data_IF_313176478604
#
_entry.id   IF_313176478604
#
_cell.length_a   1.000
_cell.length_b   1.000
_cell.length_c   1.000
_cell.angle_alpha   90.00
_cell.angle_beta   90.00
_cell.angle_gamma   90.00
#
_symmetry.space_group_name_H-M   'P 1'
#
loop_
_entity.id
_entity.type
_entity.pdbx_description
1 polymer ?
#
# COMPACT_ATOMS: atom_id res chain seq x y z
N UNK A 1 -16.88 7.85 -47.46
CA UNK A 1 -16.84 8.71 -46.43
C UNK A 1 -17.00 7.88 -45.45
N UNK A 2 -15.58 6.89 -45.14
CA UNK A 2 -14.54 7.03 -44.05
C UNK A 2 -15.14 6.90 -42.53
N UNK A 3 -15.19 5.94 -42.35
CA UNK A 3 -15.00 5.17 -41.02
C UNK A 3 -14.71 6.53 -40.16
N UNK A 4 -14.76 5.77 -38.30
CA UNK A 4 -14.26 5.95 -37.41
C UNK A 4 -14.80 6.26 -36.44
N UNK A 5 -15.28 5.79 -35.19
CA UNK A 5 -14.35 4.76 -34.58
C UNK A 5 -15.08 3.76 -33.59
N UNK A 6 -15.57 2.37 -34.10
CA UNK A 6 -15.92 1.10 -32.73
C UNK A 6 -14.11 1.45 -32.44
N UNK A 7 -14.08 1.54 -30.70
CA UNK A 7 -13.03 1.45 -30.16
C UNK A 7 -13.62 -0.08 -29.98
N UNK A 8 -12.83 -0.84 -30.71
CA UNK A 8 -12.17 -1.86 -30.48
C UNK A 8 -11.39 -1.96 -28.57
N UNK A 9 -11.82 -2.49 -27.84
CA UNK A 9 -11.45 -2.66 -26.36
C UNK A 9 -10.75 -3.62 -26.98
N UNK A 10 -8.83 -3.14 -27.18
CA UNK A 10 -7.89 -3.87 -27.37
C UNK A 10 -7.17 -3.94 -25.90
N UNK A 11 -7.95 -4.35 -25.01
CA UNK A 11 -7.22 -5.20 -23.74
C UNK A 11 -7.41 -6.75 -23.96
N UNK A 12 -5.89 -6.83 -23.18
CA UNK A 12 -5.72 -8.54 -23.59
C UNK A 12 -6.42 -9.83 -22.68
N UNK A 13 -7.97 -9.27 -22.62
CA UNK A 13 -8.44 -10.44 -21.80
C UNK A 13 -9.61 -11.65 -22.50
N UNK A 14 -9.10 -12.84 -22.41
CA UNK A 14 -9.77 -13.95 -22.80
C UNK A 14 -11.53 -13.15 -22.86
N UNK A 15 -12.28 -13.74 -23.93
CA UNK A 15 -13.82 -13.27 -23.54
C UNK A 15 -14.10 -13.82 -22.61
N UNK A 16 -14.80 -13.31 -21.46
CA UNK A 16 -16.04 -13.73 -20.31
C UNK A 16 -16.39 -14.78 -20.45
N UNK A 17 -16.55 -16.11 -20.13
CA UNK A 17 -17.39 -17.42 -20.12
C UNK A 17 -18.80 -17.19 -19.81
N UNK A 18 -19.10 -15.71 -19.63
CA UNK A 18 -20.37 -15.65 -19.26
C UNK A 18 -21.01 -14.04 -20.30
N UNK A 19 -22.00 -13.55 -20.19
CA UNK A 19 -22.75 -12.26 -20.37
C UNK A 19 -22.04 -11.30 -19.18
N UNK A 20 -21.37 -9.83 -19.63
CA UNK A 20 -20.62 -8.89 -18.43
C UNK A 20 -22.04 -8.91 -17.84
N UNK A 21 -23.41 -8.64 -18.17
CA UNK A 21 -24.78 -7.86 -18.08
C UNK A 21 -25.15 -9.14 -16.47
N UNK A 22 -24.74 -9.97 -16.47
CA UNK A 22 -25.15 -11.52 -15.46
C UNK A 22 -24.17 -11.24 -14.17
N UNK A 23 -22.87 -10.30 -14.34
CA UNK A 23 -22.44 -9.32 -12.53
C UNK A 23 -23.64 -8.81 -12.50
N UNK A 24 -24.48 -8.10 -12.65
CA UNK A 24 -25.32 -7.37 -12.20
C UNK A 24 -26.54 -8.24 -11.54
N UNK A 25 -26.91 -8.92 -13.45
CA UNK A 25 -28.30 -9.53 -13.37
C UNK A 25 -28.39 -11.02 -12.70
N UNK A 26 -27.57 -11.64 -12.60
CA UNK A 26 -27.32 -12.80 -11.94
C UNK A 26 -26.24 -13.49 -11.73
N UNK A 27 -25.88 -12.69 -10.61
CA UNK A 27 -24.56 -12.91 -9.53
C UNK A 27 -24.19 -14.24 -9.04
N UNK A 28 -25.39 -14.80 -8.31
CA UNK A 28 -25.06 -15.78 -8.26
C UNK A 28 -24.36 -17.26 -9.34
N UNK A 29 -24.69 -17.11 -10.30
CA UNK A 29 -24.51 -17.65 -11.84
C UNK A 29 -22.85 -17.58 -12.24
N UNK A 30 -23.03 -16.06 -11.99
CA UNK A 30 -21.17 -15.68 -11.98
C UNK A 30 -20.53 -16.20 -10.68
N UNK A 31 -20.59 -16.64 -9.49
CA UNK A 31 -19.80 -17.12 -8.24
C UNK A 31 -19.54 -18.68 -8.83
N UNK A 32 -20.94 -19.17 -9.45
CA UNK A 32 -20.90 -20.55 -9.32
C UNK A 32 -19.85 -21.05 -10.99
N UNK A 33 -20.08 -20.32 -11.69
CA UNK A 33 -19.15 -20.35 -13.13
C UNK A 33 -17.90 -19.98 -12.35
N UNK A 34 -17.52 -18.80 -11.95
CA UNK A 34 -15.59 -18.52 -11.53
C UNK A 34 -15.25 -19.11 -10.88
N UNK A 35 -15.87 -20.10 -9.53
CA UNK A 35 -15.64 -21.07 -8.52
C UNK A 35 -15.35 -22.15 -9.44
N UNK A 36 -15.57 -23.13 -10.32
CA UNK A 36 -15.07 -24.14 -10.66
C UNK A 36 -13.92 -24.24 -11.75
N UNK A 37 -13.27 -22.02 -12.36
CA UNK A 37 -12.21 -22.00 -12.89
C UNK A 37 -11.13 -22.22 -11.97
N UNK A 38 -10.15 -22.29 -13.26
CA UNK A 38 -8.17 -22.11 -12.01
C UNK A 38 -8.43 -20.88 -11.87
N UNK A 39 -7.47 -20.60 -11.10
CA UNK A 39 -6.80 -19.27 -10.60
C UNK A 39 -6.08 -18.31 -11.63
N UNK A 40 -5.23 -19.37 -12.85
CA UNK A 40 -4.98 -19.17 -13.90
C UNK A 40 -5.68 -18.72 -14.81
N UNK A 41 -7.16 -19.11 -14.83
CA UNK A 41 -8.36 -18.77 -15.77
C UNK A 41 -9.05 -17.81 -15.57
N UNK A 42 -9.18 -17.30 -13.83
CA UNK A 42 -9.81 -16.66 -13.92
C UNK A 42 -8.82 -15.21 -13.94
N UNK A 43 -7.41 -15.11 -13.35
CA UNK A 43 -6.61 -14.38 -13.94
C UNK A 43 -6.42 -13.80 -15.19
N UNK A 44 -6.57 -14.94 -15.98
CA UNK A 44 -6.82 -14.56 -17.74
C UNK A 44 -8.09 -14.00 -18.52
N UNK A 45 -9.17 -14.27 -18.09
CA UNK A 45 -10.27 -13.58 -17.85
C UNK A 45 -10.34 -12.66 -17.43
N UNK A 46 -10.08 -11.89 -16.22
CA UNK A 46 -10.36 -10.70 -15.52
C UNK A 46 -9.12 -9.54 -16.34
N UNK A 47 -7.81 -10.08 -16.47
CA UNK A 47 -6.52 -8.95 -17.12
C UNK A 47 -7.28 -8.01 -18.29
N UNK A 48 -6.92 -6.64 -18.20
CA UNK A 48 -7.26 -6.29 -18.94
C UNK A 48 -8.56 -5.32 -19.13
N UNK A 49 -9.30 -5.82 -18.54
CA UNK A 49 -11.12 -5.54 -17.86
C UNK A 49 -11.01 -3.86 -17.75
N UNK A 50 -12.29 -3.05 -17.86
CA UNK A 50 -12.54 -2.04 -16.71
C UNK A 50 -12.19 -2.55 -15.54
N UNK A 51 -11.63 -1.65 -14.66
CA UNK A 51 -11.20 -1.94 -13.39
C UNK A 51 -12.66 -1.92 -12.21
N UNK A 52 -13.61 -1.58 -12.52
CA UNK A 52 -14.76 -1.82 -11.93
C UNK A 52 -15.37 -2.75 -12.74
N UNK A 53 -15.25 -3.37 -13.80
CA UNK A 53 -15.62 -4.64 -13.57
C UNK A 53 -14.95 -5.91 -13.35
N UNK A 54 -13.42 -5.78 -13.08
CA UNK A 54 -12.24 -6.87 -12.66
C UNK A 54 -12.65 -6.54 -11.06
N UNK A 55 -12.58 -5.48 -10.29
CA UNK A 55 -13.56 -4.97 -8.89
C UNK A 55 -14.71 -6.28 -8.58
N UNK A 56 -15.25 -6.45 -9.30
CA UNK A 56 -17.28 -7.17 -9.06
C UNK A 56 -16.48 -8.38 -9.31
N UNK A 57 -15.71 -8.15 -10.55
CA UNK A 57 -15.29 -10.31 -10.68
C UNK A 57 -15.00 -10.93 -9.71
N UNK A 58 -13.80 -9.72 -9.34
CA UNK A 58 -13.12 -10.46 -7.41
C UNK A 58 -13.99 -10.54 -6.49
N UNK A 59 -14.69 -9.56 -6.12
CA UNK A 59 -15.79 -9.86 -5.25
C UNK A 59 -16.39 -10.85 -5.73
N UNK A 60 -16.80 -10.84 -6.81
CA UNK A 60 -17.89 -12.91 -6.97
C UNK A 60 -16.98 -14.12 -7.04
N UNK A 61 -15.87 -13.58 -6.47
CA UNK A 61 -14.99 -15.19 -6.63
C UNK A 61 -14.36 -15.20 -5.34
N UNK A 62 -14.37 -16.58 -4.95
CA UNK A 62 -14.50 -17.31 -3.89
C UNK A 62 -12.96 -17.35 -3.68
N UNK A 63 -11.84 -17.10 -4.68
CA UNK A 63 -10.69 -17.19 -4.80
C UNK A 63 -10.23 -15.64 -4.82
N UNK A 64 -10.88 -14.99 -4.38
CA UNK A 64 -10.29 -13.45 -4.65
C UNK A 64 -9.07 -13.48 -4.80
N UNK A 65 -8.58 -13.48 -2.59
CA UNK A 65 -7.05 -13.80 -2.56
C UNK A 65 -6.22 -14.09 -3.80
N UNK A 66 -6.50 -15.41 -3.74
CA UNK A 66 -5.28 -15.97 -4.90
C UNK A 66 -5.48 -14.98 -6.37
N UNK A 67 -6.49 -14.83 -6.78
CA UNK A 67 -6.43 -14.23 -8.65
C UNK A 67 -5.72 -12.66 -8.21
N UNK A 68 -6.17 -11.93 -7.15
CA UNK A 68 -5.78 -10.63 -6.99
C UNK A 68 -3.76 -10.60 -7.13
N UNK A 69 -3.72 -11.47 -5.96
CA UNK A 69 -2.00 -11.97 -5.90
C UNK A 69 -1.93 -12.23 -7.27
N UNK A 70 -2.19 -12.80 -8.54
CA UNK A 70 -2.09 -13.43 -9.13
C UNK A 70 -1.47 -12.90 -10.55
N UNK A 71 -2.35 -11.50 -10.48
CA UNK A 71 -2.39 -10.47 -11.51
C UNK A 71 -1.12 -9.53 -11.25
N UNK A 72 -0.79 -9.33 -12.11
CA UNK A 72 0.75 -8.03 -12.70
C UNK A 72 0.26 -7.20 -11.90
N UNK A 73 1.58 -6.56 -10.74
CA UNK A 73 1.84 -5.46 -9.95
C UNK A 73 1.29 -4.49 -10.79
N UNK A 74 1.15 -3.82 -11.68
CA UNK A 74 0.60 -2.84 -12.64
C UNK A 74 -1.16 -2.92 -12.72
N UNK A 75 -1.11 -3.83 -12.91
CA UNK A 75 -2.62 -4.31 -13.29
C UNK A 75 -3.58 -3.99 -11.57
N UNK A 76 -2.99 -4.60 -10.67
CA UNK A 76 -3.40 -3.97 -9.20
C UNK A 76 -3.14 -2.37 -8.80
N UNK A 77 -1.91 -2.07 -9.24
CA UNK A 77 -1.77 -0.62 -9.14
C UNK A 77 -3.03 0.30 -10.07
N UNK A 78 -3.29 -0.33 -11.16
CA UNK A 78 -4.25 0.53 -11.68
C UNK A 78 -5.52 0.30 -11.45
N UNK A 79 -5.82 -0.77 -10.80
CA UNK A 79 -7.52 -1.12 -10.14
C UNK A 79 -7.48 -0.04 -9.21
N UNK A 80 -6.34 -0.31 -8.26
CA UNK A 80 -6.65 0.97 -7.02
C UNK A 80 -6.80 2.04 -7.33
N UNK A 81 -6.00 2.91 -8.36
CA UNK A 81 -5.92 3.75 -8.77
C UNK A 81 -7.34 4.30 -9.06
N UNK A 82 -8.24 3.57 -9.94
CA UNK A 82 -9.41 3.80 -10.93
C UNK A 82 -10.63 3.41 -10.05
N UNK A 83 -10.52 2.53 -8.93
CA UNK A 83 -11.86 2.19 -8.60
C UNK A 83 -12.32 3.06 -7.23
N UNK A 84 -13.11 3.61 -7.03
CA UNK A 84 -13.36 4.57 -6.11
C UNK A 84 -12.61 4.22 -4.31
N UNK A 85 -12.85 4.73 -3.48
CA UNK A 85 -12.14 5.06 -2.20
C UNK A 85 -12.12 3.35 -1.60
N UNK A 86 -13.43 3.10 -1.74
CA UNK A 86 -14.45 2.23 -0.64
C UNK A 86 -13.71 0.69 -1.33
N UNK A 87 -14.04 0.75 -2.82
CA UNK A 87 -13.73 -0.31 -3.29
C UNK A 87 -11.75 -0.36 -4.22
N UNK A 88 -10.90 0.45 -3.51
CA UNK A 88 -10.06 0.39 -3.33
C UNK A 88 -9.36 -0.37 -2.13
N UNK A 89 -10.04 -0.05 -1.02
CA UNK A 89 -9.60 -0.71 0.14
C UNK A 89 -9.75 -2.09 0.32
N UNK A 90 -10.86 -2.56 -0.36
CA UNK A 90 -10.97 -4.64 -0.66
C UNK A 90 -10.28 -5.25 -1.18
N UNK A 91 -9.64 -4.34 -3.11
CA UNK A 91 -8.38 -4.73 -3.30
C UNK A 91 -6.98 -4.56 -2.77
N UNK A 92 -6.73 -3.36 -1.91
CA UNK A 92 -5.73 -3.47 -1.05
C UNK A 92 -5.21 -4.68 -0.06
N UNK A 93 -6.47 -5.07 0.46
CA UNK A 93 -6.34 -5.99 1.45
C UNK A 93 -6.19 -7.40 0.90
N UNK A 94 -6.38 -7.61 -0.34
CA UNK A 94 -5.98 -8.81 -1.10
C UNK A 94 -4.85 -9.05 -1.61
N UNK A 95 -4.08 -7.62 -1.64
CA UNK A 95 -2.55 -7.74 -2.64
C UNK A 95 -1.39 -8.11 -1.94
N UNK A 96 -0.44 -8.65 -2.83
CA UNK A 96 0.54 -9.38 -2.15
C UNK A 96 1.45 -7.99 -1.73
N UNK A 97 2.35 -9.01 -0.42
CA UNK A 97 3.40 -8.13 -0.27
C UNK A 97 4.33 -7.43 -1.56
N UNK A 98 4.57 -8.17 -2.64
CA UNK A 98 4.73 -7.14 -3.81
C UNK A 98 4.42 -6.42 -4.28
N UNK A 99 3.14 -6.85 -4.70
CA UNK A 99 2.09 -5.79 -4.86
C UNK A 99 1.94 -4.57 -4.66
N UNK A 100 1.77 -4.21 -2.91
CA UNK A 100 2.03 -3.70 -1.91
C UNK A 100 3.19 -2.33 -2.21
N UNK A 101 4.63 -3.17 -2.75
CA UNK A 101 6.19 -2.96 -2.58
C UNK A 101 6.13 -1.94 -4.04
N UNK A 102 5.53 -2.58 -5.18
CA UNK A 102 5.27 -1.38 -6.17
C UNK A 102 4.73 -0.19 -6.15
N UNK A 103 3.20 -0.53 -5.52
CA UNK A 103 2.55 1.03 -5.22
C UNK A 103 2.72 1.71 -4.82
N UNK A 104 3.97 1.71 -3.65
CA UNK A 104 4.40 2.60 -2.79
C UNK A 104 5.97 2.80 -3.68
N UNK A 105 6.40 2.00 -4.44
CA UNK A 105 7.85 2.48 -4.73
C UNK A 105 7.62 3.68 -6.18
N UNK A 106 6.08 3.42 -6.73
CA UNK A 106 5.81 4.43 -7.72
C UNK A 106 4.85 6.15 -6.99
N UNK A 107 4.13 5.84 -5.81
CA UNK A 107 3.55 6.51 -5.13
C UNK A 107 4.83 7.51 -4.09
N UNK A 108 5.57 6.67 -3.27
CA UNK A 108 6.55 7.28 -2.57
C UNK A 108 7.44 8.32 -2.93
N UNK A 109 8.08 8.25 -4.43
CA UNK A 109 9.21 8.57 -5.34
C UNK A 109 8.34 9.17 -6.95
N UNK A 110 9.30 10.41 -6.88
CA UNK A 110 8.93 11.17 -8.23
C UNK A 110 10.84 11.22 -8.31
N UNK A 111 11.00 10.40 -8.89
CA UNK A 111 12.40 10.38 -9.99
C UNK A 111 13.07 9.61 -8.52
N UNK A 112 14.54 10.79 -8.28
CA UNK A 112 14.99 10.56 -6.80
C UNK A 112 14.29 10.83 -5.80
N UNK A 113 13.11 11.89 -5.96
CA UNK A 113 12.68 12.46 -4.44
C UNK A 113 11.37 11.74 -3.74
N UNK A 114 11.88 11.61 -2.53
CA UNK A 114 10.57 11.06 -1.68
C UNK A 114 9.81 11.88 -1.46
N UNK A 115 8.18 11.34 -1.66
CA UNK A 115 7.39 12.15 -1.36
C UNK A 115 6.48 12.16 -0.22
N UNK A 116 6.55 13.15 1.14
CA UNK A 116 6.23 12.80 2.16
C UNK A 116 4.51 12.75 2.15
N UNK A 117 3.78 13.52 1.20
CA UNK A 117 2.84 13.99 1.22
C UNK A 117 1.77 12.36 0.81
N UNK A 118 2.04 11.90 -0.35
CA UNK A 118 2.20 10.84 -1.12
C UNK A 118 1.97 9.43 0.06
N UNK A 119 3.02 9.67 0.77
CA UNK A 119 3.65 8.54 1.03
C UNK A 119 2.39 8.32 2.45
N UNK A 120 2.33 9.73 3.40
CA UNK A 120 1.02 10.09 4.19
C UNK A 120 -0.53 9.04 3.83
N UNK A 121 -0.97 9.54 2.61
CA UNK A 121 -2.25 9.55 1.69
C UNK A 121 -2.56 7.91 1.93
N UNK A 122 -1.16 7.53 1.34
CA UNK A 122 -1.37 5.72 0.96
C UNK A 122 -0.95 5.06 2.72
N UNK A 123 -0.41 5.60 3.68
CA UNK A 123 -0.59 4.61 5.16
C UNK A 123 -1.69 5.31 5.59
N UNK A 124 -2.36 6.44 5.45
CA UNK A 124 -3.78 6.78 5.84
C UNK A 124 -4.05 5.39 5.19
N UNK A 125 -4.55 5.22 3.80
CA UNK A 125 -5.29 4.41 2.88
C UNK A 125 -5.45 2.88 3.40
N UNK A 126 -4.21 2.46 3.66
CA UNK A 126 -3.40 1.14 4.52
C UNK A 126 -4.34 0.76 5.69
N UNK A 127 -4.52 2.06 6.73
CA UNK A 127 -4.41 1.76 7.87
C UNK A 127 -5.89 1.80 8.16
N UNK A 128 -6.87 2.04 6.80
CA UNK A 128 -8.24 2.20 6.90
C UNK A 128 -8.52 0.30 6.45
N UNK A 129 -7.64 -0.26 5.90
CA UNK A 129 -8.13 -1.90 5.90
C UNK A 129 -8.06 -2.44 7.13
N UNK A 130 -9.29 -3.29 7.38
CA UNK A 130 -9.68 -3.62 8.15
C UNK A 130 -8.55 -5.20 8.45
N UNK A 131 -8.09 -5.33 7.35
CA UNK A 131 -7.02 -6.18 7.50
C UNK A 131 -5.58 -6.02 8.66
N UNK A 132 -5.17 -6.43 9.70
CA UNK A 132 -3.49 -6.83 10.24
C UNK A 132 -2.79 -6.88 8.98
N UNK A 133 -3.04 -8.28 8.17
CA UNK A 133 -2.16 -8.85 7.29
C UNK A 133 -1.40 -7.42 6.55
N UNK A 134 -2.64 -6.70 5.94
CA UNK A 134 -1.95 -5.51 5.04
C UNK A 134 -0.75 -4.72 5.83
N UNK A 135 -1.18 -4.38 6.89
CA UNK A 135 -0.16 -3.52 8.16
C UNK A 135 1.64 -4.69 8.09
N UNK A 136 1.41 -5.79 8.16
CA UNK A 136 2.15 -6.64 8.37
C UNK A 136 3.33 -6.55 7.30
N UNK A 137 2.81 -6.07 5.84
CA UNK A 137 3.87 -5.92 4.98
C UNK A 137 4.75 -5.02 5.39
N UNK A 138 4.70 -3.91 5.88
CA UNK A 138 5.69 -3.27 6.73
C UNK A 138 6.44 -3.46 7.58
N UNK A 139 6.59 -4.79 8.16
CA UNK A 139 7.44 -5.39 9.18
C UNK A 139 8.58 -5.99 7.81
N UNK A 140 8.13 -6.12 6.92
CA UNK A 140 9.13 -7.42 5.78
C UNK A 140 10.02 -5.64 4.73
N UNK A 141 9.35 -5.08 4.82
CA UNK A 141 10.06 -3.90 3.59
C UNK A 141 11.58 -3.50 4.14
N UNK A 142 11.75 -2.73 3.31
CA UNK A 142 13.24 -2.28 3.73
C UNK A 142 13.54 -1.66 4.33
N UNK A 143 14.61 -1.42 5.35
CA UNK A 143 14.97 -0.50 6.68
C UNK A 143 15.36 1.04 6.20
N UNK A 144 16.05 1.21 5.54
CA UNK A 144 16.17 2.62 5.30
C UNK A 144 14.72 3.23 4.69
N UNK A 145 13.71 2.65 4.02
CA UNK A 145 12.70 3.35 3.32
C UNK A 145 11.88 3.52 4.49
N UNK A 146 11.70 3.00 5.99
CA UNK A 146 10.90 3.05 6.54
C UNK A 146 11.53 4.35 7.72
N UNK A 147 13.02 4.12 7.92
CA UNK A 147 13.51 5.32 8.11
C UNK A 147 13.05 6.74 7.77
N UNK A 148 13.29 6.76 6.05
CA UNK A 148 12.75 7.72 5.36
C UNK A 148 11.70 8.37 5.92
N UNK A 149 10.39 7.29 5.86
CA UNK A 149 9.10 7.60 6.49
C UNK A 149 8.84 7.86 7.41
N UNK A 150 9.31 7.06 8.41
CA UNK A 150 9.01 7.85 9.63
C UNK A 150 9.92 9.27 10.17
N UNK A 151 11.19 9.70 9.36
CA UNK A 151 11.63 10.76 9.50
C UNK A 151 11.00 11.70 8.62
N UNK A 152 10.26 11.27 7.55
CA UNK A 152 9.50 12.68 7.31
C UNK A 152 7.99 13.08 8.12
N UNK A 153 7.57 12.12 9.03
CA UNK A 153 6.31 12.03 9.71
C UNK A 153 6.73 12.75 11.47
N UNK A 154 7.98 12.16 11.50
CA UNK A 154 8.27 12.33 12.82
C UNK A 154 9.29 12.89 13.54
N UNK A 155 8.90 13.57 14.48
CA UNK A 155 10.08 14.09 15.62
C UNK A 155 10.04 13.05 16.79
N UNK A 156 11.49 12.57 16.95
CA UNK A 156 11.89 11.68 17.77
C UNK A 156 12.88 12.13 18.84
N UNK A 157 12.85 12.01 19.94
CA UNK A 157 14.02 12.33 21.44
C UNK A 157 13.66 10.52 21.89
N UNK A 158 14.63 10.57 22.69
CA UNK A 158 15.16 9.79 23.92
C UNK A 158 15.10 10.23 25.03
N UNK A 159 14.85 10.23 26.12
CA UNK A 159 15.15 10.64 27.42
C UNK A 159 16.66 10.19 28.17
N UNK A 160 17.71 10.90 27.59
CA UNK A 160 18.97 11.10 27.51
C UNK A 160 19.46 12.26 27.47
N UNK A 161 20.91 12.65 28.32
CA UNK A 161 21.58 13.81 28.16
C UNK A 161 21.77 14.56 26.72
N UNK A 162 21.79 13.50 25.86
CA UNK A 162 22.42 13.82 24.75
C UNK A 162 20.86 14.99 23.02
N UNK A 163 19.88 14.45 23.91
CA UNK A 163 18.48 14.59 23.25
C UNK A 163 17.78 15.12 23.77
N UNK A 164 17.24 15.65 25.41
CA UNK A 164 16.50 15.86 26.16
C UNK A 164 16.38 17.65 25.52
N UNK A 165 16.59 18.54 24.27
CA UNK A 165 16.11 19.35 23.47
C UNK A 165 14.86 19.42 22.72
N UNK A 166 13.38 19.18 23.32
CA UNK A 166 12.12 19.63 22.49
C UNK A 166 12.22 20.77 21.99
N UNK A 167 13.11 21.09 21.37
CA UNK A 167 12.97 22.29 20.36
C UNK A 167 12.58 22.09 18.95
N UNK A 168 11.66 22.60 18.75
CA UNK A 168 10.62 23.07 17.13
C UNK A 168 10.38 21.65 16.92
N UNK A 169 9.33 21.64 18.40
CA UNK A 169 8.23 20.81 18.50
C UNK A 169 6.88 21.32 19.19
N UNK A 170 6.92 22.84 19.34
CA UNK A 170 6.23 23.17 20.03
C UNK A 170 4.61 23.30 19.39
N UNK A 171 3.66 22.44 19.79
CA UNK A 171 2.57 22.35 19.62
C UNK A 171 2.23 21.29 18.07
N UNK A 172 3.27 20.23 18.33
CA UNK A 172 2.95 19.11 18.17
C UNK A 172 2.54 17.83 18.67
N UNK A 173 1.20 17.15 18.32
CA UNK A 173 1.01 16.23 18.72
C UNK A 173 2.30 15.06 19.26
N UNK A 174 2.19 14.51 21.02
CA UNK A 174 2.72 13.74 21.94
C UNK A 174 2.61 12.46 21.77
N UNK A 175 3.45 11.77 21.67
CA UNK A 175 3.23 10.25 21.94
C UNK A 175 4.01 10.07 22.75
N UNK A 176 4.04 9.01 23.43
CA UNK A 176 5.26 7.92 23.89
C UNK A 176 4.94 6.56 24.17
N UNK A 177 5.24 5.38 23.71
CA UNK A 177 5.12 4.01 24.07
C UNK A 177 5.23 3.23 25.12
N UNK A 178 6.40 4.09 25.64
CA UNK A 178 7.29 3.26 26.64
C UNK A 178 7.59 4.39 27.58
N UNK A 179 7.40 5.57 27.52
CA UNK A 179 7.85 6.82 28.76
C UNK A 179 9.55 6.99 28.54
N UNK A 180 10.28 6.22 27.39
CA UNK A 180 11.43 6.33 27.08
C UNK A 180 11.94 7.21 25.66
N UNK A 181 10.90 6.85 24.80
CA UNK A 181 11.05 7.36 23.48
C UNK A 181 10.19 8.37 23.65
N UNK A 182 10.55 9.89 23.13
CA UNK A 182 9.19 11.02 23.01
C UNK A 182 9.17 11.08 21.90
N UNK A 183 7.96 10.63 21.02
CA UNK A 183 7.62 10.75 19.63
C UNK A 183 6.74 12.30 19.27
N UNK A 184 6.40 13.10 18.11
CA UNK A 184 6.40 14.20 17.96
C UNK A 184 5.68 13.97 16.44
N UNK A 185 4.55 14.21 16.27
CA UNK A 185 4.00 13.91 14.42
C UNK A 185 4.30 15.40 14.20
N UNK A 186 5.09 15.31 12.79
CA UNK A 186 4.81 16.70 12.24
C UNK A 186 4.12 16.75 10.79
N UNK A 187 2.87 15.62 10.30
CA UNK A 187 2.41 15.75 10.35
C UNK A 187 0.65 15.32 10.26
N UNK A 188 -0.06 16.01 9.73
CA UNK A 188 -1.56 15.41 10.45
C UNK A 188 -1.90 14.29 10.15
N UNK A 189 -2.78 13.39 10.40
CA UNK A 189 -3.26 12.30 10.50
C UNK A 189 -2.36 11.48 11.36
N UNK A 190 -1.88 12.19 12.95
CA UNK A 190 -0.84 10.99 13.49
C UNK A 190 -2.11 10.06 14.28
N UNK A 191 -3.15 9.78 14.28
CA UNK A 191 -3.71 8.40 14.93
C UNK A 191 -3.17 7.15 14.04
N UNK A 192 -3.86 7.37 12.48
CA UNK A 192 -3.21 6.52 11.64
C UNK A 192 -1.38 6.21 11.84
N UNK A 193 -0.86 7.07 11.92
CA UNK A 193 0.78 6.65 12.15
C UNK A 193 1.16 6.34 13.75
N UNK A 194 0.04 6.28 14.30
CA UNK A 194 -0.11 6.21 16.16
C UNK A 194 -0.74 4.49 15.84
N UNK A 195 -1.07 4.23 15.02
CA UNK A 195 -1.23 2.95 14.92
C UNK A 195 -0.58 1.79 14.30
N UNK A 196 0.05 2.55 12.94
CA UNK A 196 1.37 1.38 13.11
C UNK A 196 2.30 1.62 13.87
N UNK A 197 2.86 2.50 14.87
CA UNK A 197 3.94 2.54 15.91
C UNK A 197 3.40 1.17 16.99
N UNK A 198 1.79 1.02 17.06
CA UNK A 198 1.62 0.66 18.01
C UNK A 198 1.20 -1.06 17.40
N UNK A 199 1.58 -1.23 16.34
CA UNK A 199 1.29 -2.31 15.71
C UNK A 199 2.90 -2.73 16.00
N UNK A 200 3.72 -1.72 15.10
CA UNK A 200 5.08 -2.32 15.42
C UNK A 200 5.72 -2.89 16.38
N UNK A 201 5.03 -1.80 17.64
CA UNK A 201 5.52 -2.44 19.17
C UNK A 201 4.99 -3.66 19.52
N UNK A 202 3.64 -4.10 18.99
CA UNK A 202 3.08 -5.01 19.47
C UNK A 202 4.08 -6.68 18.74
N UNK A 203 3.96 -6.31 17.12
CA UNK A 203 4.79 -7.50 16.65
C UNK A 203 6.51 -7.66 16.75
N UNK A 204 7.10 -6.79 16.95
CA UNK A 204 8.38 -6.58 16.99
C UNK A 204 8.73 -4.91 17.73
N UNK A 205 9.21 -5.22 18.59
CA UNK A 205 9.52 -4.40 19.61
C UNK A 205 10.63 -3.67 19.16
N UNK A 206 11.69 -4.62 18.55
CA UNK A 206 12.92 -4.97 18.46
C UNK A 206 13.51 -3.83 17.09
N UNK A 207 12.16 -4.01 16.07
CA UNK A 207 12.77 -3.33 15.09
C UNK A 207 11.95 -2.09 15.35
N UNK A 208 11.24 -1.96 16.02
CA UNK A 208 10.55 -0.32 16.25
C UNK A 208 11.38 0.37 16.82
N UNK A 209 11.96 -0.41 18.21
CA UNK A 209 13.24 0.63 18.48
C UNK A 209 14.40 1.02 17.71
N UNK A 210 14.62 -0.08 17.01
CA UNK A 210 15.76 0.58 15.56
C UNK A 210 15.72 1.30 14.87
N UNK A 211 14.47 1.65 14.11
CA UNK A 211 13.81 2.72 13.86
C UNK A 211 13.85 3.69 14.45
N UNK A 212 13.47 3.83 15.95
CA UNK A 212 13.10 5.26 16.42
C UNK A 212 14.81 5.65 16.41
N UNK A 213 15.86 4.89 17.26
CA UNK A 213 17.46 4.92 16.93
C UNK A 213 17.46 5.65 15.46
N UNK A 214 17.46 5.10 15.07
CA UNK A 214 17.59 5.19 13.09
C UNK A 214 17.36 6.65 12.76
N UNK A 215 16.23 7.09 13.27
CA UNK A 215 15.06 8.39 13.32
C UNK A 215 15.92 9.60 13.69
N UNK A 216 16.32 9.08 15.09
CA UNK A 216 17.19 10.14 15.55
C UNK A 216 18.74 10.22 15.21
N UNK A 217 19.34 9.54 14.83
CA UNK A 217 20.79 9.51 14.50
C UNK A 217 21.46 9.27 13.29
N UNK A 218 20.39 8.89 12.15
CA UNK A 218 21.08 8.52 10.98
C UNK A 218 20.59 10.28 9.54
N UNK A 219 21.64 10.31 9.22
CA UNK A 219 21.37 11.72 8.28
C UNK A 219 20.84 11.17 6.87
N UNK A 220 19.56 12.18 7.49
CA UNK A 220 17.96 12.35 6.30
C UNK A 220 19.04 12.19 4.62
N UNK A 221 19.69 13.12 4.64
CA UNK A 221 20.35 12.45 3.46
C UNK A 221 20.86 11.60 2.75
N UNK A 222 21.61 10.41 3.33
CA UNK A 222 21.99 9.80 3.46
C UNK A 222 20.79 8.15 3.78
N UNK A 223 20.05 8.53 4.21
CA UNK A 223 18.89 7.34 4.40
C UNK A 223 18.01 7.02 3.21
N UNK A 224 18.00 8.81 2.58
CA UNK A 224 17.22 9.11 1.19
C UNK A 224 18.25 8.02 0.17
N UNK A 225 19.07 8.60 0.30
CA UNK A 225 20.02 8.10 -0.72
C UNK A 225 20.18 6.23 -0.70
N UNK A 226 20.18 5.84 0.19
CA UNK A 226 19.99 4.48 0.60
C UNK A 226 18.90 3.55 0.33
N UNK A 227 17.52 4.47 0.39
CA UNK A 227 16.28 4.03 0.32
C UNK A 227 16.28 4.02 -1.28
N UNK A 228 16.04 5.00 -1.61
CA UNK A 228 16.30 5.39 -3.59
C UNK A 228 17.14 3.71 -3.93
N UNK A 229 18.86 3.69 -3.62
CA UNK A 229 19.24 2.50 -4.73
C UNK A 229 18.51 1.40 -4.40
N UNK A 230 17.96 1.52 -2.97
CA UNK A 230 16.92 0.05 -3.31
C UNK A 230 16.12 -0.01 -3.79
N UNK A 231 15.28 1.48 -3.53
CA UNK A 231 13.97 0.87 -4.79
C UNK A 231 14.70 0.79 -6.53
N UNK A 232 15.88 1.20 -7.07
CA UNK A 232 16.15 1.14 -8.26
C UNK A 232 17.12 -0.09 -8.51
N UNK A 233 17.43 -0.80 -7.86
CA UNK A 233 17.30 -2.05 -7.75
C UNK A 233 16.30 -3.39 -7.61
N UNK A 234 15.33 -3.02 -7.63
CA UNK A 234 14.10 -3.96 -8.05
C UNK A 234 13.56 -3.05 -8.88
N UNK A 235 13.39 -2.40 -9.33
CA UNK A 235 12.65 -1.45 -10.87
C UNK A 235 13.42 -1.37 -12.08
N UNK A 236 14.81 -1.97 -12.10
CA UNK A 236 15.77 -1.90 -12.88
C UNK A 236 15.77 -3.05 -13.48
#
# INVERSE_FOLDING_TARGET
MIDKINKENSFGGEALPFPVDWVRTQPRKVEDILSSLSVEEQVRNILGLDPHLQQNLLILSEKAVQVTQSLPVEEVYNLIKEVGKEDSLLVLSMASPDQLQYIFDVEWWQGDKFQPKRALDWIVLLAQCQDPETLEWFLEEDFDQKVVLLQAFLKVYKKDEMTDSYEGVEGLEHFTPDGVYDIFFKVENSKEIRKLLLLLYEKDQKLLYSLLEAVIWFPVTITVEKAYQWRVSRTA
#
